data_IF_752020677313
#
_entry.id   IF_752020677313
#
_cell.length_a   1.000
_cell.length_b   1.000
_cell.length_c   1.000
_cell.angle_alpha   90.00
_cell.angle_beta   90.00
_cell.angle_gamma   90.00
#
_symmetry.space_group_name_H-M   'P 1'
#
loop_
_entity.id
_entity.type
_entity.pdbx_description
1 polymer ?
#
# COMPACT_ATOMS: atom_id res chain seq x y z
N UNK A 1 14.40 77.44 3.60
CA UNK A 1 13.91 78.26 2.87
C UNK A 1 13.14 76.53 2.15
N UNK A 2 11.83 76.45 2.65
CA UNK A 2 10.41 75.67 2.14
C UNK A 2 10.06 76.12 0.79
N UNK A 3 9.53 75.16 -0.40
CA UNK A 3 8.05 75.00 -0.18
C UNK A 3 7.99 73.57 -0.73
N UNK A 4 7.36 72.66 -0.08
CA UNK A 4 5.98 72.12 0.01
C UNK A 4 5.36 71.64 -1.32
N UNK A 5 4.82 70.60 -0.85
CA UNK A 5 3.57 70.13 -1.14
C UNK A 5 3.60 69.13 -2.54
N UNK A 6 2.96 68.04 -3.09
CA UNK A 6 1.37 67.71 -2.33
C UNK A 6 1.36 66.12 -2.79
N UNK A 7 0.90 65.33 -1.34
CA UNK A 7 -0.41 64.82 -1.94
C UNK A 7 -0.74 63.34 -2.51
N UNK A 8 -0.86 62.61 -1.68
CA UNK A 8 -1.79 61.44 -2.56
C UNK A 8 -1.72 60.85 -3.62
N UNK A 9 -1.43 59.44 -3.37
CA UNK A 9 -2.16 58.28 -4.08
C UNK A 9 -1.86 57.07 -2.95
N UNK A 10 -2.74 56.73 -2.40
CA UNK A 10 -2.58 55.37 -1.53
C UNK A 10 -3.03 54.62 -2.78
N UNK A 11 -2.45 53.48 -3.45
CA UNK A 11 -3.33 52.10 -3.87
C UNK A 11 -3.57 51.72 -3.23
N UNK A 12 -4.93 51.04 -2.63
CA UNK A 12 -5.59 49.88 -2.13
C UNK A 12 -4.90 48.45 -2.43
N UNK A 13 -3.95 48.04 -2.00
CA UNK A 13 -3.71 46.53 -1.87
C UNK A 13 -5.05 45.80 -1.67
N UNK A 14 -5.47 45.50 -2.59
CA UNK A 14 -6.46 44.44 -2.34
C UNK A 14 -5.63 43.09 -2.16
N UNK A 15 -5.74 42.76 -0.76
CA UNK A 15 -5.39 41.79 0.31
C UNK A 15 -6.36 40.64 -0.78
N UNK A 16 -6.24 40.21 -2.02
CA UNK A 16 -7.12 38.95 -2.07
C UNK A 16 -6.52 38.05 -1.06
N UNK A 17 -7.66 37.41 -0.10
CA UNK A 17 -7.40 36.38 0.54
C UNK A 17 -7.61 35.47 -0.52
N UNK A 18 -5.98 34.51 -0.97
CA UNK A 18 -6.05 33.33 -1.62
C UNK A 18 -6.26 32.13 -0.89
N UNK A 19 -8.20 31.96 -0.17
CA UNK A 19 -8.04 31.23 0.27
C UNK A 19 -7.75 29.87 -0.10
N UNK A 20 -6.78 28.89 0.44
CA UNK A 20 -6.02 28.08 -0.39
C UNK A 20 -7.21 26.82 0.11
N UNK A 21 -8.18 26.64 -1.15
CA UNK A 21 -9.07 25.34 -1.31
C UNK A 21 -8.03 24.68 -1.13
N UNK A 22 -7.85 23.73 -0.01
CA UNK A 22 -7.73 22.84 0.22
C UNK A 22 -7.99 21.38 -1.02
N UNK A 23 -7.19 21.55 -1.62
CA UNK A 23 -7.90 20.50 -2.52
C UNK A 23 -8.21 19.02 -2.33
N UNK A 24 -9.30 18.86 -1.46
CA UNK A 24 -9.04 17.29 -0.32
C UNK A 24 -8.93 16.70 -2.56
N UNK A 25 -7.90 15.76 -2.22
CA UNK A 25 -8.12 15.09 -3.02
C UNK A 25 -9.41 13.83 -2.90
N UNK A 26 -10.75 14.40 -4.31
CA UNK A 26 -11.86 13.63 -3.66
C UNK A 26 -11.93 12.41 -4.51
N UNK A 27 -11.22 11.56 -3.72
CA UNK A 27 -11.29 9.97 -3.77
C UNK A 27 -12.23 9.17 -4.83
N UNK A 28 -12.31 9.24 -5.75
CA UNK A 28 -13.64 8.17 -6.34
C UNK A 28 -14.40 7.62 -5.87
N UNK A 29 -15.14 7.35 -5.64
CA UNK A 29 -15.96 6.28 -4.66
C UNK A 29 -15.69 5.26 -5.55
N UNK A 30 -15.74 4.63 -5.74
CA UNK A 30 -15.06 3.30 -6.72
C UNK A 30 -13.92 2.64 -5.73
N UNK A 31 -13.02 3.25 -6.22
CA UNK A 31 -11.41 3.73 -5.75
C UNK A 31 -11.70 3.05 -4.10
N UNK A 32 -12.58 3.84 -3.25
CA UNK A 32 -12.85 3.60 -1.66
C UNK A 32 -13.18 2.55 -1.68
N UNK A 33 -14.32 1.72 -2.51
CA UNK A 33 -15.00 0.31 -2.46
C UNK A 33 -13.51 -0.27 -2.69
N UNK A 34 -12.87 -0.46 -3.47
CA UNK A 34 -11.91 -1.37 -3.88
C UNK A 34 -11.40 -1.86 -2.41
N UNK A 35 -10.76 -0.10 -1.84
CA UNK A 35 -9.39 -0.13 -1.03
C UNK A 35 -10.10 -1.06 0.43
N UNK A 36 -11.82 -0.61 0.85
CA UNK A 36 -12.42 -1.46 1.31
C UNK A 36 -12.58 -3.06 1.27
N UNK A 37 -12.28 -3.72 0.00
CA UNK A 37 -12.31 -4.87 -0.64
C UNK A 37 -13.97 -5.06 -0.41
N UNK A 38 -14.60 -4.14 -0.66
CA UNK A 38 -15.88 -4.68 -1.24
C UNK A 38 -16.25 -4.50 -2.87
N UNK A 39 -15.27 -5.72 -3.56
CA UNK A 39 -15.57 -5.91 -4.36
C UNK A 39 -16.73 -5.99 -5.30
N UNK A 40 -17.93 -7.06 -4.46
CA UNK A 40 -19.10 -6.61 -5.44
C UNK A 40 -19.95 -5.17 -5.86
N UNK A 41 -19.81 -4.49 -4.97
CA UNK A 41 -20.26 -3.15 -4.96
C UNK A 41 -19.44 -2.51 -6.07
N UNK A 42 -17.98 -2.43 -5.83
CA UNK A 42 -17.09 -1.74 -6.80
C UNK A 42 -17.56 -2.22 -8.14
N UNK A 43 -17.34 -3.48 -8.23
CA UNK A 43 -18.11 -4.50 -9.71
C UNK A 43 -19.12 -3.42 -10.03
N UNK A 44 -20.24 -3.72 -9.14
CA UNK A 44 -21.21 -3.16 -10.15
C UNK A 44 -21.24 -1.43 -10.25
N UNK A 45 -20.53 -0.85 -9.30
CA UNK A 45 -20.34 0.71 -9.71
C UNK A 45 -19.96 0.93 -11.29
N UNK A 46 -18.96 0.27 -11.45
CA UNK A 46 -18.07 0.09 -12.36
C UNK A 46 -19.26 0.04 -13.90
N UNK A 47 -19.58 -1.39 -13.54
CA UNK A 47 -20.51 -1.46 -14.44
C UNK A 47 -21.92 -0.82 -15.17
N UNK A 48 -22.29 -0.34 -14.56
CA UNK A 48 -23.27 1.01 -14.18
C UNK A 48 -22.91 2.45 -14.94
N UNK A 49 -21.13 2.40 -14.01
CA UNK A 49 -20.47 3.74 -15.36
C UNK A 49 -20.25 3.58 -16.73
N UNK A 50 -19.82 2.53 -16.91
CA UNK A 50 -19.76 1.85 -18.10
C UNK A 50 -20.66 1.67 -19.20
N UNK A 51 -21.77 1.30 -18.41
CA UNK A 51 -22.83 1.44 -19.60
C UNK A 51 -23.48 2.88 -19.71
N UNK A 52 -23.36 4.05 -19.21
CA UNK A 52 -23.36 5.03 -19.22
C UNK A 52 -22.44 5.38 -20.42
N UNK A 53 -21.28 5.62 -20.43
CA UNK A 53 -19.86 5.84 -21.25
C UNK A 53 -19.09 5.07 -20.82
N UNK A 54 -19.18 3.67 -21.82
CA UNK A 54 -17.70 3.15 -22.17
C UNK A 54 -16.91 3.17 -22.46
N UNK A 55 -16.31 5.08 -22.36
CA UNK A 55 -15.35 4.79 -22.62
C UNK A 55 -14.61 6.04 -21.21
N UNK A 56 -15.85 5.51 -20.14
CA UNK A 56 -15.72 6.67 -18.99
C UNK A 56 -13.80 6.35 -18.25
N UNK A 57 -13.29 7.09 -18.18
CA UNK A 57 -11.79 7.10 -17.93
C UNK A 57 -11.41 6.58 -16.28
N UNK A 58 -12.17 6.84 -15.56
CA UNK A 58 -12.58 6.31 -14.19
C UNK A 58 -13.25 5.27 -13.92
N UNK A 59 -13.98 4.85 -14.74
CA UNK A 59 -14.68 3.20 -14.40
C UNK A 59 -14.05 2.53 -15.12
N UNK A 60 -12.45 2.48 -16.58
CA UNK A 60 -12.01 1.81 -16.54
C UNK A 60 -10.60 1.21 -15.79
N UNK A 61 -10.39 2.54 -15.39
CA UNK A 61 -9.20 2.47 -14.66
C UNK A 61 -9.17 1.74 -13.15
N UNK A 62 -10.27 1.52 -12.85
CA UNK A 62 -11.12 1.23 -11.55
C UNK A 62 -11.22 -0.24 -11.72
N UNK A 63 -11.55 -0.53 -13.05
CA UNK A 63 -11.88 -1.90 -13.12
C UNK A 63 -10.04 -2.71 -13.42
N UNK A 64 -9.50 -2.03 -13.61
CA UNK A 64 -7.94 -2.49 -13.68
C UNK A 64 -7.35 -2.51 -12.33
N UNK A 65 -8.00 -1.84 -11.48
CA UNK A 65 -7.43 -2.02 -9.91
C UNK A 65 -8.32 -2.51 -9.11
N UNK A 66 -9.62 -2.95 -9.38
CA UNK A 66 -10.53 -3.64 -8.93
C UNK A 66 -9.47 -5.40 -9.30
N UNK A 67 -9.20 -5.40 -10.48
CA UNK A 67 -8.71 -6.91 -10.81
C UNK A 67 -7.47 -7.06 -10.16
N UNK A 68 -6.37 -6.43 -10.12
CA UNK A 68 -5.27 -6.16 -9.28
C UNK A 68 -5.46 -6.41 -8.13
N UNK A 69 -6.35 -5.85 -7.38
CA UNK A 69 -6.94 -5.69 -6.03
C UNK A 69 -7.34 -7.20 -5.44
N UNK A 70 -8.11 -7.99 -6.44
CA UNK A 70 -8.44 -9.07 -6.21
C UNK A 70 -7.51 -10.30 -6.06
N UNK A 71 -6.21 -10.09 -6.49
CA UNK A 71 -4.84 -10.88 -6.75
C UNK A 71 -4.81 -12.22 -7.26
N UNK A 72 -6.09 -12.32 -7.74
CA UNK A 72 -5.97 -13.46 -8.78
C UNK A 72 -5.44 -13.33 -10.28
N UNK A 73 -4.04 -14.32 -10.30
CA UNK A 73 -3.13 -14.59 -11.06
C UNK A 73 -3.82 -13.84 -13.15
N UNK A 74 -5.19 -15.09 -12.98
CA UNK A 74 -5.79 -15.22 -13.86
C UNK A 74 -6.79 -13.94 -14.37
N UNK A 75 -6.94 -12.46 -13.25
CA UNK A 75 -7.31 -11.74 -13.78
C UNK A 75 -6.35 -10.75 -14.68
N UNK A 76 -5.16 -10.41 -14.28
CA UNK A 76 -4.47 -9.67 -14.49
C UNK A 76 -4.05 -9.44 -16.26
N UNK A 77 -4.50 -10.48 -16.86
CA UNK A 77 -4.38 -10.29 -18.45
C UNK A 77 -5.74 -9.72 -18.88
N UNK A 78 -6.99 -9.84 -17.75
CA UNK A 78 -8.28 -8.89 -18.81
C UNK A 78 -7.01 -7.39 -17.96
N UNK A 79 -7.05 -7.35 -16.96
CA UNK A 79 -6.78 -6.07 -16.30
C UNK A 79 -5.73 -5.31 -17.11
N UNK A 80 -4.63 -6.18 -18.00
CA UNK A 80 -4.16 -5.67 -19.11
C UNK A 80 -4.96 -4.89 -20.08
N UNK A 81 -5.96 -5.88 -20.94
CA UNK A 81 -6.82 -5.17 -21.99
C UNK A 81 -7.78 -4.00 -21.43
N UNK A 82 -8.24 -3.60 -20.45
CA UNK A 82 -8.78 -3.05 -19.45
C UNK A 82 -8.10 -1.84 -19.43
N UNK A 83 -6.55 -1.60 -19.33
CA UNK A 83 -5.93 -0.53 -18.95
C UNK A 83 -5.38 0.07 -20.55
N UNK A 84 -5.18 -1.09 -21.51
CA UNK A 84 -4.98 -0.77 -22.99
C UNK A 84 -6.37 -0.05 -23.67
N UNK A 85 -7.37 -0.32 -23.02
CA UNK A 85 -8.18 0.19 -23.72
C UNK A 85 -8.56 1.63 -23.36
N UNK A 86 -8.42 2.01 -22.11
CA UNK A 86 -8.61 3.11 -21.26
C UNK A 86 -7.58 4.28 -21.85
N UNK A 87 -6.15 3.93 -21.84
CA UNK A 87 -5.44 4.81 -22.87
C UNK A 87 -5.72 4.80 -24.15
N UNK A 88 -6.37 3.96 -25.09
CA UNK A 88 -6.61 3.66 -26.32
C UNK A 88 -7.78 5.20 -26.41
N UNK A 89 -8.62 4.84 -25.42
CA UNK A 89 -10.07 5.99 -25.53
C UNK A 89 -9.61 6.95 -24.85
N UNK A 90 -8.68 7.25 -24.16
CA UNK A 90 -8.35 8.30 -23.14
C UNK A 90 -6.89 8.60 -23.48
N UNK A 91 -6.19 9.19 -24.54
CA UNK A 91 -5.33 9.08 -24.68
C UNK A 91 -4.30 9.64 -23.43
N UNK A 92 -4.53 10.89 -23.27
CA UNK A 92 -4.19 12.12 -22.58
C UNK A 92 -4.26 11.85 -21.00
N UNK A 93 -5.28 10.68 -20.40
CA UNK A 93 -5.51 10.59 -19.66
C UNK A 93 -4.65 10.22 -18.25
N UNK A 94 -4.49 11.19 -17.19
CA UNK A 94 -3.19 10.15 -16.26
C UNK A 94 -3.99 9.17 -15.19
N UNK A 95 -5.05 8.81 -15.23
CA UNK A 95 -5.55 7.92 -14.43
C UNK A 95 -5.72 6.57 -15.56
N UNK A 96 -5.86 6.84 -16.75
CA UNK A 96 -5.59 5.46 -17.33
C UNK A 96 -4.17 5.38 -17.93
N UNK A 97 -3.48 6.14 -17.93
CA UNK A 97 -1.92 5.81 -18.23
C UNK A 97 -0.98 4.97 -16.76
N UNK A 98 -1.36 6.13 -15.26
CA UNK A 98 -1.87 5.05 -14.29
C UNK A 98 -1.88 3.72 -14.47
N UNK A 99 -3.21 3.44 -14.37
CA UNK A 99 -3.88 1.94 -14.65
C UNK A 99 -3.14 1.33 -15.28
N UNK A 100 -2.50 1.27 -16.47
CA UNK A 100 -1.80 0.70 -17.27
C UNK A 100 -0.61 0.04 -16.62
N UNK A 101 -0.16 1.47 -16.53
CA UNK A 101 1.63 1.34 -15.66
C UNK A 101 1.10 0.48 -14.59
N UNK A 102 0.19 0.25 -13.64
CA UNK A 102 0.12 -0.43 -11.92
C UNK A 102 0.15 -2.23 -12.74
N UNK A 103 -0.81 -2.27 -13.79
CA UNK A 103 -1.17 -3.74 -13.91
C UNK A 103 0.12 -4.26 -14.80
N UNK A 104 1.16 -3.64 -15.73
CA UNK A 104 2.04 -3.62 -16.38
C UNK A 104 3.21 -4.48 -15.43
N UNK A 105 3.39 -3.95 -13.79
CA UNK A 105 4.16 -3.23 -12.67
C UNK A 105 3.51 -4.81 -12.01
N UNK A 106 2.53 -5.02 -11.51
CA UNK A 106 1.79 -6.45 -11.17
C UNK A 106 2.25 -7.34 -12.01
N UNK A 107 2.31 -7.76 -13.54
CA UNK A 107 2.49 -8.15 -14.14
C UNK A 107 4.02 -8.82 -14.31
N UNK A 108 4.81 -8.00 -13.77
CA UNK A 108 6.30 -7.89 -14.27
C UNK A 108 6.20 -9.48 -12.66
N UNK A 109 5.87 -8.18 -11.69
CA UNK A 109 6.38 -9.18 -9.95
C UNK A 109 5.44 -10.76 -10.42
N UNK A 110 4.66 -10.41 -10.91
CA UNK A 110 3.90 -11.65 -11.14
C UNK A 110 4.42 -13.03 -12.01
N UNK A 111 5.25 -12.57 -13.05
CA UNK A 111 6.07 -13.53 -13.88
C UNK A 111 7.31 -13.18 -14.21
N UNK A 112 7.73 -12.96 -13.03
CA UNK A 112 9.39 -12.66 -12.57
C UNK A 112 10.12 -11.98 -13.42
N UNK A 113 11.09 -12.46 -13.43
CA UNK A 113 12.53 -11.84 -14.33
C UNK A 113 12.04 -11.67 -16.26
N UNK A 114 11.61 -12.42 -16.49
CA UNK A 114 11.19 -12.50 -18.00
C UNK A 114 10.08 -11.68 -18.06
N UNK A 115 9.26 -11.72 -17.68
CA UNK A 115 7.99 -10.59 -17.69
C UNK A 115 8.52 -9.44 -17.35
N UNK A 116 9.59 -9.06 -16.33
CA UNK A 116 10.16 -7.41 -16.35
C UNK A 116 10.98 -7.18 -16.62
N UNK A 117 11.93 -8.23 -17.74
CA UNK A 117 12.22 -7.32 -18.74
C UNK A 117 11.63 -7.23 -19.76
N UNK A 118 10.63 -7.93 -20.05
CA UNK A 118 9.80 -7.50 -21.32
C UNK A 118 9.05 -5.99 -21.50
N UNK A 119 8.04 -5.91 -19.59
CA UNK A 119 7.28 -4.48 -19.69
C UNK A 119 8.35 -3.79 -18.96
N UNK A 120 9.24 -3.69 -18.35
CA UNK A 120 10.33 -2.71 -17.96
C UNK A 120 10.38 -1.34 -18.37
N UNK A 121 10.58 -1.39 -19.60
CA UNK A 121 10.55 0.37 -20.49
C UNK A 121 8.94 0.89 -20.68
N UNK A 122 8.36 -0.15 -21.32
CA UNK A 122 7.06 0.55 -21.31
C UNK A 122 6.13 1.11 -20.09
N UNK A 123 6.68 0.67 -18.52
CA UNK A 123 6.21 0.32 -17.63
C UNK A 123 6.30 1.63 -17.36
N UNK A 124 7.85 1.92 -16.87
CA UNK A 124 7.79 3.52 -16.98
C UNK A 124 7.58 4.57 -17.66
N UNK A 125 7.81 4.45 -18.84
CA UNK A 125 7.59 5.27 -20.03
C UNK A 125 5.99 5.49 -19.71
N UNK A 126 5.49 4.65 -19.32
CA UNK A 126 3.80 5.09 -19.19
C UNK A 126 3.55 5.49 -18.12
N UNK A 127 3.94 5.20 -16.73
CA UNK A 127 4.17 6.05 -16.06
C UNK A 127 4.53 8.02 -15.59
N UNK A 128 5.54 7.70 -16.53
CA UNK A 128 5.97 9.04 -16.83
C UNK A 128 5.15 9.77 -17.36
N UNK A 129 4.23 9.18 -18.29
CA UNK A 129 3.33 9.88 -18.69
C UNK A 129 2.36 10.15 -18.25
N UNK A 130 1.58 9.46 -17.07
CA UNK A 130 0.62 9.60 -15.84
C UNK A 130 1.01 10.88 -15.55
N UNK A 131 2.34 10.79 -15.16
CA UNK A 131 2.84 12.31 -14.48
C UNK A 131 3.16 13.38 -15.12
N UNK A 132 3.02 13.17 -16.26
CA UNK A 132 3.28 14.33 -16.98
C UNK A 132 1.59 14.94 -17.42
N UNK A 133 1.06 14.57 -17.56
CA UNK A 133 -0.24 14.70 -17.84
C UNK A 133 -1.00 15.08 -17.06
N UNK A 134 -0.60 14.71 -15.31
CA UNK A 134 -1.18 14.99 -14.23
C UNK A 134 0.37 14.91 -12.71
N UNK A 135 0.38 16.21 -12.97
CA UNK A 135 1.49 16.54 -11.68
C UNK A 135 0.86 16.01 -10.11
N UNK A 136 0.01 15.84 -10.15
CA UNK A 136 -0.83 15.87 -9.11
C UNK A 136 -1.20 14.17 -8.77
N UNK A 137 -0.85 13.19 -9.75
CA UNK A 137 -0.80 11.67 -9.35
C UNK A 137 -0.15 11.47 -8.30
N UNK A 138 -0.56 11.71 -7.45
CA UNK A 138 0.34 10.90 -6.08
C UNK A 138 0.53 9.63 -6.42
N UNK A 139 -0.37 8.90 -6.86
CA UNK A 139 -0.34 7.24 -7.14
C UNK A 139 0.55 6.88 -8.10
N UNK A 140 0.81 7.62 -9.46
CA UNK A 140 1.55 7.23 -10.42
C UNK A 140 2.90 7.41 -10.00
N UNK A 141 3.04 8.19 -9.11
CA UNK A 141 4.38 8.71 -8.76
C UNK A 141 4.64 8.00 -7.86
N UNK A 142 3.97 7.50 -6.81
CA UNK A 142 4.41 6.13 -6.00
C UNK A 142 4.49 5.28 -6.20
N UNK A 143 4.19 4.58 -7.49
CA UNK A 143 4.09 3.48 -8.64
C UNK A 143 5.69 3.60 -9.26
N UNK A 144 5.81 4.50 -9.79
CA UNK A 144 7.11 4.88 -10.48
C UNK A 144 8.17 5.06 -9.51
N UNK A 145 8.19 5.47 -8.25
CA UNK A 145 9.45 5.26 -7.31
C UNK A 145 9.40 3.46 -7.00
N UNK A 146 8.89 2.84 -6.84
CA UNK A 146 8.78 1.73 -7.03
C UNK A 146 9.57 0.79 -7.86
N UNK A 147 9.09 1.00 -8.90
CA UNK A 147 9.65 0.91 -10.54
C UNK A 147 10.99 1.12 -10.04
N UNK A 148 11.11 2.33 -9.70
CA UNK A 148 12.76 2.94 -9.92
C UNK A 148 13.80 2.30 -8.73
N UNK A 149 13.21 1.86 -7.87
CA UNK A 149 14.01 1.09 -6.58
C UNK A 149 14.17 -0.47 -7.30
N UNK A 150 12.93 -1.06 -7.50
CA UNK A 150 13.09 -2.90 -7.68
C UNK A 150 13.64 -2.77 -9.32
N UNK A 151 13.20 -2.24 -9.37
CA UNK A 151 14.15 -2.59 -11.29
C UNK A 151 15.61 -2.53 -11.42
N UNK A 152 16.36 -3.77 -11.77
CA UNK A 152 18.00 -3.40 -12.13
C UNK A 152 17.97 -2.47 -13.02
N UNK A 153 18.67 -1.51 -12.69
CA UNK A 153 19.83 -0.75 -13.45
C UNK A 153 19.54 -0.59 -15.31
N UNK A 154 19.92 -1.64 -15.86
CA UNK A 154 20.04 -2.12 -17.09
C UNK A 154 18.78 -2.53 -17.35
N UNK A 155 17.63 -2.50 -16.70
CA UNK A 155 16.23 -2.37 -16.97
C UNK A 155 15.60 -0.77 -16.68
N UNK A 156 16.08 0.34 -16.63
CA UNK A 156 15.93 1.68 -16.49
C UNK A 156 15.55 2.00 -14.67
N UNK A 157 16.18 0.71 -13.40
CA UNK A 157 16.08 1.30 -12.25
C UNK A 157 17.17 2.25 -11.74
N UNK A 158 16.88 2.79 -10.65
CA UNK A 158 17.52 4.05 -10.40
C UNK A 158 17.19 5.02 -8.84
N UNK A 159 17.98 4.60 -8.17
CA UNK A 159 18.08 5.30 -7.04
C UNK A 159 18.25 6.51 -7.14
N UNK A 160 18.80 7.31 -7.89
CA UNK A 160 19.11 8.65 -8.16
C UNK A 160 17.70 9.36 -9.01
N UNK A 161 17.47 8.90 -9.77
CA UNK A 161 15.80 9.02 -10.07
C UNK A 161 14.62 9.15 -8.93
N UNK A 162 14.62 7.79 -8.15
CA UNK A 162 13.80 7.75 -7.22
C UNK A 162 14.18 9.12 -6.29
N UNK A 163 15.27 9.44 -6.25
CA UNK A 163 15.62 10.47 -5.25
C UNK A 163 15.15 12.02 -5.63
N UNK A 164 15.29 12.19 -7.14
CA UNK A 164 14.64 13.24 -8.08
C UNK A 164 13.31 13.47 -7.74
N UNK A 165 12.45 12.54 -8.32
CA UNK A 165 11.25 11.82 -8.22
C UNK A 165 10.65 12.11 -6.46
N UNK A 166 11.49 12.24 -5.60
CA UNK A 166 11.06 11.95 -4.28
C UNK A 166 11.10 14.25 -3.63
N UNK A 167 11.77 14.52 -4.28
CA UNK A 167 12.79 16.08 -4.34
C UNK A 167 11.65 16.82 -5.41
N UNK A 168 11.29 16.18 -6.05
CA UNK A 168 10.14 17.16 -6.86
C UNK A 168 8.60 17.16 -6.08
N UNK A 169 8.81 15.74 -5.60
CA UNK A 169 7.27 16.09 -4.85
C UNK A 169 7.00 17.00 -3.40
N UNK A 170 8.49 17.30 -3.37
CA UNK A 170 8.73 18.59 -2.30
C UNK A 170 7.58 19.77 -2.44
N UNK A 171 7.76 20.03 -3.59
CA UNK A 171 6.81 21.35 -4.17
C UNK A 171 5.11 20.94 -4.19
N UNK A 172 4.78 19.80 -4.27
CA UNK A 172 3.26 19.32 -4.54
C UNK A 172 2.67 19.24 -3.09
N UNK A 173 3.64 18.14 -2.29
CA UNK A 173 3.23 18.09 -0.88
C UNK A 173 4.31 17.20 -0.25
N UNK A 174 4.48 17.51 0.68
CA UNK A 174 5.49 17.55 2.51
C UNK A 174 5.32 16.28 2.59
N UNK A 175 4.11 15.14 2.82
CA UNK A 175 3.71 13.88 3.60
C UNK A 175 4.01 13.13 2.53
N UNK A 176 3.71 13.37 1.26
CA UNK A 176 4.23 12.56 0.39
C UNK A 176 5.53 12.16 0.16
N UNK A 177 6.18 13.70 0.49
CA UNK A 177 7.70 13.80 0.08
C UNK A 177 8.32 13.11 1.05
N UNK A 178 7.64 12.84 2.34
CA UNK A 178 8.07 11.85 3.34
C UNK A 178 8.06 10.87 3.02
N UNK A 179 6.79 10.33 2.68
CA UNK A 179 6.91 9.01 2.00
C UNK A 179 7.80 8.16 1.52
N UNK A 180 8.18 9.19 0.42
CA UNK A 180 8.80 8.72 -0.79
C UNK A 180 10.10 8.72 -0.47
N UNK A 181 10.61 9.88 0.69
CA UNK A 181 12.19 9.63 0.75
C UNK A 181 12.22 8.34 2.62
N UNK A 182 11.12 8.19 2.64
CA UNK A 182 11.11 6.96 3.99
C UNK A 182 11.50 5.43 2.98
N UNK A 183 10.73 5.56 1.01
CA UNK A 183 11.28 3.93 0.60
C UNK A 183 12.38 4.18 0.29
N UNK A 184 12.79 5.81 -0.13
CA UNK A 184 14.15 5.73 -0.44
C UNK A 184 15.35 5.58 0.29
N UNK A 185 14.95 5.34 1.69
CA UNK A 185 15.87 5.58 2.73
C UNK A 185 15.94 3.64 3.13
N UNK A 186 14.78 3.37 3.33
CA UNK A 186 14.91 1.83 3.35
C UNK A 186 15.56 1.11 2.48
N UNK A 187 15.29 1.23 1.11
CA UNK A 187 15.87 0.67 -0.10
C UNK A 187 17.38 1.17 0.55
N UNK A 188 18.32 1.85 0.38
CA UNK A 188 19.50 1.82 1.16
C UNK A 188 20.08 1.41 2.24
N UNK A 189 18.83 0.87 3.15
CA UNK A 189 19.24 0.34 4.32
C UNK A 189 18.92 1.49 5.48
N UNK A 190 18.71 2.44 5.37
CA UNK A 190 19.08 3.02 6.26
C UNK A 190 17.53 3.52 7.34
N UNK A 191 17.74 2.04 7.93
CA UNK A 191 16.17 1.59 8.19
C UNK A 191 15.73 3.15 9.48
N UNK A 192 16.73 3.75 10.18
CA UNK A 192 16.04 4.58 11.40
C UNK A 192 16.15 6.11 10.53
N UNK A 193 16.49 6.52 9.35
CA UNK A 193 15.53 7.28 8.75
C UNK A 193 14.95 7.23 8.12
N UNK A 194 14.57 5.63 7.30
CA UNK A 194 13.21 5.61 6.85
C UNK A 194 12.27 5.61 8.08
N UNK A 195 11.95 5.14 9.00
CA UNK A 195 11.02 5.20 10.37
C UNK A 195 10.98 6.45 10.65
N UNK A 196 11.86 7.50 10.65
CA UNK A 196 11.63 8.93 11.11
C UNK A 196 10.67 9.48 10.19
N UNK A 197 11.60 9.31 8.58
CA UNK A 197 10.57 9.91 7.23
C UNK A 197 8.99 9.68 7.38
N UNK A 198 8.99 8.43 7.53
CA UNK A 198 7.69 7.78 7.72
C UNK A 198 6.60 7.76 8.70
N UNK A 199 6.98 8.05 9.95
CA UNK A 199 6.57 8.05 11.33
C UNK A 199 6.05 10.10 10.81
N UNK A 200 6.73 11.04 10.50
CA UNK A 200 6.51 12.18 10.24
C UNK A 200 5.85 12.30 9.35
N UNK A 201 5.09 11.47 8.38
CA UNK A 201 3.89 11.55 7.56
C UNK A 201 2.72 11.69 7.71
N UNK A 202 1.96 12.03 7.82
CA UNK A 202 0.36 11.91 7.86
C UNK A 202 -0.12 11.78 6.18
N UNK A 203 -0.59 10.82 6.37
CA UNK A 203 -0.95 10.56 4.65
C UNK A 203 -2.58 9.83 4.94
N UNK A 204 -3.46 10.39 6.05
CA UNK A 204 -4.54 9.84 6.03
C UNK A 204 -5.82 10.47 5.22
N UNK A 205 -5.55 11.49 4.81
CA UNK A 205 -6.31 12.11 3.24
C UNK A 205 -5.79 11.30 2.61
N UNK A 206 -4.78 10.80 1.81
CA UNK A 206 -4.45 10.29 0.53
C UNK A 206 -5.18 8.31 0.83
N UNK A 207 -5.91 8.49 0.54
CA UNK A 207 -6.62 6.80 0.70
C UNK A 207 -5.82 6.08 0.01
N UNK A 208 -5.31 6.56 -1.75
CA UNK A 208 -4.66 5.56 -2.82
C UNK A 208 -3.55 5.65 -2.60
N UNK A 209 -2.37 6.45 -1.61
CA UNK A 209 -1.57 5.94 -1.69
C UNK A 209 -1.20 5.03 0.45
N UNK A 210 -2.43 4.97 0.94
CA UNK A 210 -2.23 4.24 2.35
C UNK A 210 -1.88 3.01 2.35
N UNK A 211 -1.84 2.53 0.99
CA UNK A 211 -1.10 0.87 0.65
C UNK A 211 -0.04 0.82 0.87
N UNK A 212 0.67 1.68 0.29
CA UNK A 212 2.23 2.03 -0.24
C UNK A 212 2.50 2.39 1.59
N UNK A 213 2.14 3.53 2.24
CA UNK A 213 2.20 3.21 3.73
C UNK A 213 2.20 1.91 4.59
N UNK A 214 1.35 1.83 4.65
CA UNK A 214 1.00 0.56 5.28
C UNK A 214 2.06 -0.70 4.99
N UNK A 215 2.51 -0.81 3.67
CA UNK A 215 3.47 -2.15 2.85
C UNK A 215 5.19 -1.33 3.80
N UNK A 216 5.46 -0.60 3.49
CA UNK A 216 6.59 0.34 4.09
C UNK A 216 6.39 0.39 5.92
N UNK A 217 5.62 0.49 6.47
CA UNK A 217 5.09 0.27 8.21
C UNK A 217 5.90 -1.22 7.76
N UNK A 218 4.93 -1.98 7.41
CA UNK A 218 5.06 -3.18 7.94
C UNK A 218 6.49 -3.88 7.43
N UNK A 219 7.10 -3.26 6.13
CA UNK A 219 8.42 -3.83 5.92
C UNK A 219 9.75 -3.55 7.04
N UNK A 220 9.25 -2.10 7.02
CA UNK A 220 10.43 -1.89 8.04
C UNK A 220 10.20 -2.61 9.72
N UNK A 221 9.19 -2.50 10.42
CA UNK A 221 8.72 -3.14 11.29
C UNK A 221 9.40 -4.54 11.27
N UNK A 222 9.10 -5.18 10.45
CA UNK A 222 9.89 -6.75 9.93
C UNK A 222 11.20 -6.20 9.95
N UNK A 223 11.43 -5.65 9.62
CA UNK A 223 13.40 -5.65 8.92
C UNK A 223 13.51 -5.31 10.55
N UNK A 224 13.08 -4.42 11.57
CA UNK A 224 13.43 -3.98 13.12
C UNK A 224 13.24 -5.44 13.57
N UNK A 225 12.25 -6.14 13.81
CA UNK A 225 12.59 -7.52 14.81
C UNK A 225 13.29 -8.58 14.10
N UNK A 226 14.01 -8.69 12.84
CA UNK A 226 14.78 -9.47 12.44
C UNK A 226 16.71 -9.03 12.53
N UNK A 227 15.94 -7.21 12.91
CA UNK A 227 17.26 -7.42 13.49
C UNK A 227 17.27 -7.11 14.95
N UNK A 228 16.59 -8.07 15.98
CA UNK A 228 16.38 -7.87 17.10
C UNK A 228 16.25 -6.44 18.00
N UNK A 229 15.69 -5.80 17.11
CA UNK A 229 15.09 -4.10 17.76
C UNK A 229 13.53 -4.25 17.98
N UNK A 230 13.36 -4.77 18.95
CA UNK A 230 12.03 -5.26 19.38
C UNK A 230 11.33 -3.78 19.71
N UNK A 231 11.52 -2.93 20.39
CA UNK A 231 11.44 -1.53 21.01
C UNK A 231 10.60 -0.68 19.43
N UNK A 232 11.94 -0.43 18.27
CA UNK A 232 11.21 0.10 17.00
C UNK A 232 10.44 -0.69 16.25
N UNK A 233 10.52 -2.28 16.43
CA UNK A 233 9.57 -2.42 15.83
C UNK A 233 8.33 -2.54 16.20
N UNK A 234 7.93 -2.80 17.60
CA UNK A 234 7.11 -2.41 18.11
C UNK A 234 6.21 -1.04 18.45
N UNK A 235 6.31 -0.04 18.20
CA UNK A 235 6.58 1.43 17.71
C UNK A 235 5.67 1.55 16.48
N UNK A 236 6.49 1.09 15.44
CA UNK A 236 6.29 1.10 14.15
C UNK A 236 4.73 0.20 13.88
N UNK A 237 4.82 -1.10 14.30
CA UNK A 237 3.07 -1.82 14.65
C UNK A 237 2.09 -1.43 15.36
N UNK A 238 2.32 -0.61 16.59
CA UNK A 238 1.58 0.23 17.11
C UNK A 238 0.87 1.67 16.34
N UNK A 239 2.02 1.82 15.70
CA UNK A 239 1.46 3.32 14.28
C UNK A 239 0.89 2.31 13.30
N UNK A 240 0.88 1.49 12.99
CA UNK A 240 0.27 1.18 11.87
C UNK A 240 -1.21 0.51 12.53
N UNK A 241 -1.46 -0.10 13.70
CA UNK A 241 -2.68 -0.41 14.78
C UNK A 241 -3.51 1.05 14.63
N UNK A 242 -2.72 2.21 15.14
CA UNK A 242 -3.72 3.73 15.01
C UNK A 242 -4.10 4.42 13.86
N UNK A 243 -2.90 4.24 12.76
CA UNK A 243 -3.39 4.52 11.81
C UNK A 243 -4.09 3.71 10.80
N UNK A 244 -4.20 2.67 10.75
CA UNK A 244 -5.28 1.65 10.29
C UNK A 244 -5.77 0.79 10.89
N UNK A 245 -6.90 1.24 11.99
CA UNK A 245 -6.96 0.09 12.82
C UNK A 245 -8.16 -0.81 12.43
N UNK A 246 -8.69 -1.05 11.26
CA UNK A 246 -9.49 -2.00 10.53
C UNK A 246 -8.11 -3.53 9.34
N UNK A 247 -6.86 -2.94 10.03
CA UNK A 247 -5.67 -3.74 9.54
C UNK A 247 -5.48 -4.90 10.52
N UNK A 248 -5.90 -6.17 10.31
CA UNK A 248 -4.90 -7.41 10.74
C UNK A 248 -3.57 -7.45 11.15
N UNK A 249 -2.93 -6.70 10.35
CA UNK A 249 -1.20 -6.35 10.57
C UNK A 249 -0.84 -5.80 12.10
N UNK A 250 -1.09 -4.61 12.51
CA UNK A 250 -0.76 -4.24 12.95
C UNK A 250 -0.91 -4.98 14.96
N UNK A 251 -2.15 -5.97 15.02
CA UNK A 251 -1.89 -6.50 16.77
C UNK A 251 -1.36 -7.89 16.08
N UNK A 252 -1.07 -8.12 14.37
CA UNK A 252 -0.58 -9.62 14.27
C UNK A 252 1.07 -9.34 14.55
N UNK A 253 1.47 -8.37 13.87
CA UNK A 253 3.23 -7.49 14.44
C UNK A 253 3.57 -7.31 15.89
N UNK A 254 2.70 -7.02 16.21
CA UNK A 254 2.49 -6.76 17.84
C UNK A 254 2.91 -8.25 18.46
N UNK A 255 1.87 -9.06 18.14
CA UNK A 255 2.14 -10.46 18.83
C UNK A 255 3.69 -11.03 18.33
N UNK A 256 3.98 -11.08 16.93
CA UNK A 256 5.38 -11.41 16.74
C UNK A 256 6.40 -10.84 17.43
N UNK A 257 6.17 -9.48 17.85
CA UNK A 257 7.64 -8.98 18.85
C UNK A 257 7.33 -9.40 20.47
N UNK A 258 6.09 -9.60 20.64
CA UNK A 258 5.75 -10.14 22.03
C UNK A 258 6.32 -12.02 22.18
N UNK A 259 5.72 -12.44 20.81
CA UNK A 259 7.05 -13.75 20.79
C UNK A 259 8.13 -13.77 21.20
N UNK A 260 9.20 -12.87 20.38
CA UNK A 260 10.23 -12.47 20.03
C UNK A 260 11.31 -12.69 21.31
N UNK A 261 10.47 -11.76 22.71
CA UNK A 261 10.75 -10.94 23.39
C UNK A 261 10.02 -12.37 24.77
N UNK A 262 9.54 -13.46 24.48
CA UNK A 262 8.91 -14.74 24.94
C UNK A 262 7.52 -14.25 25.87
N UNK A 263 6.88 -13.55 25.73
CA UNK A 263 5.53 -12.77 26.22
C UNK A 263 4.25 -13.54 25.47
N UNK A 264 4.63 -14.60 25.94
CA UNK A 264 3.36 -15.51 25.42
C UNK A 264 1.95 -15.13 25.84
N UNK A 265 1.62 -14.50 26.81
CA UNK A 265 0.45 -14.43 27.48
C UNK A 265 0.24 -13.18 26.06
N UNK A 266 0.74 -12.09 26.11
CA UNK A 266 1.31 -11.40 25.40
C UNK A 266 0.41 -11.34 23.73
N UNK A 267 1.18 -11.77 23.67
CA UNK A 267 0.97 -12.61 22.03
C UNK A 267 -0.19 -13.46 21.58
N UNK A 268 -0.42 -13.95 22.51
CA UNK A 268 -1.68 -14.87 22.20
C UNK A 268 -2.96 -13.77 22.18
N UNK A 269 -2.89 -12.56 23.47
CA UNK A 269 -4.32 -11.55 23.11
C UNK A 269 -4.12 -10.65 21.60
N UNK A 270 -2.81 -10.54 21.59
CA UNK A 270 -2.59 -9.94 20.31
C UNK A 270 -3.23 -10.47 18.80
N UNK A 271 -3.00 -11.61 19.00
CA UNK A 271 -3.49 -12.42 17.98
C UNK A 271 -5.02 -12.91 18.01
N UNK A 272 -5.28 -12.66 19.24
CA UNK A 272 -6.76 -12.70 19.11
C UNK A 272 -7.55 -11.55 18.73
N UNK A 273 -6.88 -10.44 19.18
CA UNK A 273 -7.41 -8.87 18.34
C UNK A 273 -7.01 -9.08 16.93
N UNK A 274 -5.98 -8.98 16.62
CA UNK A 274 -5.89 -9.88 14.96
C UNK A 274 -7.39 -10.59 14.76
N UNK A 275 -7.05 -11.85 14.87
CA UNK A 275 -8.59 -12.13 14.18
C UNK A 275 -10.11 -12.33 14.57
N UNK A 276 -9.63 -10.78 15.41
CA UNK A 276 -11.20 -10.20 15.40
C UNK A 276 -11.17 -9.41 14.04
N UNK A 277 -10.19 -8.83 14.12
CA UNK A 277 -10.41 -7.82 12.57
C UNK A 277 -10.48 -8.46 11.85
N UNK A 278 -9.73 -9.58 11.14
CA UNK A 278 -9.54 -10.54 10.16
C UNK A 278 -8.86 -11.70 10.49
N UNK A 279 -10.06 -12.90 10.37
CA UNK A 279 -10.05 -14.50 10.76
C UNK A 279 -9.20 -15.27 9.49
N UNK A 280 -7.79 -14.89 9.49
CA UNK A 280 -7.25 -14.99 8.43
C UNK A 280 -6.30 -16.64 9.04
N UNK A 281 -6.30 -17.09 8.00
CA UNK A 281 -5.39 -19.01 8.45
C UNK A 281 -4.28 -18.90 9.28
N UNK A 282 -3.54 -17.97 8.90
CA UNK A 282 -1.95 -17.61 9.24
C UNK A 282 -2.23 -17.18 11.06
N UNK A 283 -3.42 -16.32 11.12
CA UNK A 283 -3.35 -15.88 12.19
C UNK A 283 -3.32 -16.98 13.30
N UNK A 284 -4.58 -17.60 13.38
CA UNK A 284 -5.01 -18.75 14.02
C UNK A 284 -3.77 -19.86 13.83
N UNK A 285 -2.89 -20.13 12.81
CA UNK A 285 -2.08 -21.18 12.83
C UNK A 285 -0.78 -20.81 13.77
N UNK A 286 -0.62 -19.11 13.92
CA UNK A 286 0.29 -18.55 14.39
C UNK A 286 -0.26 -18.68 16.51
N UNK A 287 -1.96 -18.50 16.05
CA UNK A 287 -2.45 -18.34 17.70
C UNK A 287 -2.09 -20.10 18.35
N UNK A 288 -2.43 -20.54 17.36
CA UNK A 288 -1.94 -22.78 17.76
C UNK A 288 -0.64 -22.67 17.83
N UNK A 289 0.28 -22.09 17.57
CA UNK A 289 1.90 -21.67 18.30
C UNK A 289 2.12 -21.53 19.43
N UNK A 290 1.37 -20.50 19.95
CA UNK A 290 1.30 -19.75 20.87
C UNK A 290 1.16 -20.38 22.01
N UNK A 291 -0.50 -21.30 21.63
CA UNK A 291 -0.60 -21.63 22.89
C UNK A 291 -0.05 -23.07 23.00
N UNK A 292 0.19 -24.22 22.35
CA UNK A 292 0.92 -24.79 22.49
C UNK A 292 2.50 -24.27 23.35
N UNK A 293 3.12 -23.32 23.03
CA UNK A 293 4.53 -22.85 23.46
C UNK A 293 3.86 -22.27 25.34
N UNK A 294 2.83 -22.09 25.57
CA UNK A 294 2.02 -21.98 26.72
C UNK A 294 1.65 -23.12 27.13
N UNK A 295 1.85 -24.05 26.70
CA UNK A 295 1.09 -25.49 27.23
C UNK A 295 -0.33 -25.40 27.85
N UNK A 296 -0.91 -24.72 26.66
CA UNK A 296 -2.33 -24.99 26.57
C UNK A 296 -2.81 -25.17 25.42
N UNK A 297 -3.00 -26.81 25.48
CA UNK A 297 -2.99 -27.75 24.35
C UNK A 297 -4.76 -28.12 24.15
N UNK A 298 -5.89 -27.67 24.97
CA UNK A 298 -7.20 -27.40 24.34
C UNK A 298 -7.45 -25.92 22.99
N UNK A 299 -6.59 -25.08 23.70
CA UNK A 299 -6.86 -24.03 22.55
C UNK A 299 -5.83 -23.80 21.74
N UNK A 300 -4.41 -24.61 21.68
CA UNK A 300 -3.96 -24.86 20.24
C UNK A 300 -4.40 -25.87 19.17
N UNK A 301 -5.03 -27.04 19.90
CA UNK A 301 -5.94 -27.73 18.97
C UNK A 301 -7.24 -26.70 18.33
N UNK A 302 -8.21 -25.70 19.18
CA UNK A 302 -8.89 -25.00 19.01
C UNK A 302 -8.55 -24.26 17.67
N UNK A 303 -7.48 -23.59 17.77
CA UNK A 303 -6.69 -22.55 16.98
C UNK A 303 -6.62 -23.17 15.44
N UNK A 304 -5.50 -24.40 15.93
CA UNK A 304 -5.10 -25.22 14.33
C UNK A 304 -6.32 -25.83 13.44
N UNK A 305 -7.39 -25.75 14.52
CA UNK A 305 -8.47 -26.04 13.46
C UNK A 305 -9.08 -25.48 12.57
N UNK A 306 -9.24 -23.77 13.80
CA UNK A 306 -9.76 -22.78 13.00
C UNK A 306 -9.11 -22.76 11.55
N UNK A 307 -7.54 -22.38 11.55
CA UNK A 307 -6.40 -22.24 10.60
C UNK A 307 -6.48 -23.75 9.79
N UNK A 308 -7.23 -24.61 9.85
CA UNK A 308 -7.39 -25.62 8.72
C UNK A 308 -8.29 -25.26 7.93
N UNK A 309 -9.78 -24.50 8.68
CA UNK A 309 -10.72 -24.30 8.28
C UNK A 309 -10.90 -22.80 7.37
N UNK A 310 -10.44 -22.02 7.63
CA UNK A 310 -9.88 -20.48 7.41
C UNK A 310 -10.28 -20.45 5.79
N UNK A 311 -10.34 -18.99 5.15
CA UNK A 311 -10.49 -18.24 3.75
C UNK A 311 -10.15 -17.44 3.65
N UNK A 312 -8.86 -17.02 2.52
CA UNK A 312 -8.60 -18.01 1.98
C UNK A 312 -7.77 -19.54 2.80
N UNK A 313 -7.49 -20.56 1.82
CA UNK A 313 -6.95 -21.86 2.68
C UNK A 313 -5.38 -21.67 2.82
N UNK A 314 -4.49 -22.09 3.99
CA UNK A 314 -3.06 -21.75 4.22
C UNK A 314 -2.72 -22.52 2.68
N UNK A 315 -1.22 -21.99 2.14
CA UNK A 315 -0.64 -22.86 1.36
C UNK A 315 -0.15 -24.23 1.64
N UNK A 316 -0.57 -25.11 0.32
CA UNK A 316 -0.72 -26.56 0.56
C UNK A 316 0.53 -26.87 1.33
N UNK A 317 1.62 -26.73 1.84
CA UNK A 317 2.57 -27.11 2.22
C UNK A 317 2.37 -26.83 3.75
N UNK A 318 1.86 -25.64 4.42
CA UNK A 318 1.79 -25.45 5.47
C UNK A 318 0.34 -26.04 6.02
N UNK A 319 -0.83 -26.49 4.82
CA UNK A 319 -1.65 -27.19 4.98
C UNK A 319 -1.49 -28.53 5.74
N UNK A 320 -0.65 -29.08 5.26
CA UNK A 320 -0.01 -30.47 5.47
C UNK A 320 0.72 -30.75 7.10
N UNK A 321 1.67 -29.00 6.60
CA UNK A 321 2.28 -29.51 8.23
C UNK A 321 1.43 -28.98 9.34
N UNK A 322 0.41 -28.41 9.57
CA UNK A 322 -0.72 -28.07 10.00
C UNK A 322 -1.38 -29.28 10.77
N UNK A 323 -1.95 -30.07 9.64
CA UNK A 323 -2.96 -31.44 9.71
C UNK A 323 -1.95 -32.42 10.29
N UNK A 324 -0.93 -32.54 9.80
CA UNK A 324 0.12 -33.62 10.57
C UNK A 324 0.63 -33.12 12.44
N UNK A 325 0.76 -32.05 12.57
CA UNK A 325 0.76 -31.91 13.57
C UNK A 325 -0.36 -31.59 14.61
N UNK A 326 -1.77 -31.17 14.02
CA UNK A 326 -2.70 -31.22 14.76
C UNK A 326 -2.86 -32.86 15.09
N UNK A 327 -3.18 -33.34 14.33
CA UNK A 327 -3.04 -35.40 14.47
C UNK A 327 -1.87 -35.39 15.43
N UNK A 328 -0.74 -35.22 15.48
CA UNK A 328 0.12 -35.67 16.78
C UNK A 328 -0.42 -34.98 18.22
N UNK A 329 -0.81 -33.61 18.08
CA UNK A 329 -1.28 -33.12 19.41
C UNK A 329 -2.25 -33.70 19.83
N UNK A 330 -3.47 -34.43 19.09
CA UNK A 330 -4.62 -35.04 19.74
C UNK A 330 -4.29 -36.68 20.31
N UNK A 331 -3.36 -37.31 19.41
CA UNK A 331 -2.73 -38.41 20.31
C UNK A 331 -2.36 -38.12 21.67
N UNK A 332 -1.28 -37.34 21.98
CA UNK A 332 -0.47 -36.74 23.24
C UNK A 332 -1.68 -37.03 24.41
#
# INVERSE_FOLDING_TARGET
MLPKSLAWWVPVLLLGAWSGAAFAVQTDPIARLVHQKRYGEASSTIEARLARNATDPTALAASVDLRIARGEPDELPQARIDGERCVEANPDSSVCAEALGNVMLAQSRAGGLVAFVRNAHATRDTLERAIRFDPMNYRARVTLMVFYLDAPFFLGGSEVRARELATEARRLDPDLTRLMRAMCAFDEGKLDEAEQHILAADLTEYELVQGSQRELLLTLASAHLDAGRHAQSGRLFQELSRRLPSSEHGPYGLAQVARAQGRLAEAALQLERAAAIAPRPYIYKTLGEVHEARHDRPRAIAAYQAALAGVPPLARREQKQVTAHLAELKRR
#
